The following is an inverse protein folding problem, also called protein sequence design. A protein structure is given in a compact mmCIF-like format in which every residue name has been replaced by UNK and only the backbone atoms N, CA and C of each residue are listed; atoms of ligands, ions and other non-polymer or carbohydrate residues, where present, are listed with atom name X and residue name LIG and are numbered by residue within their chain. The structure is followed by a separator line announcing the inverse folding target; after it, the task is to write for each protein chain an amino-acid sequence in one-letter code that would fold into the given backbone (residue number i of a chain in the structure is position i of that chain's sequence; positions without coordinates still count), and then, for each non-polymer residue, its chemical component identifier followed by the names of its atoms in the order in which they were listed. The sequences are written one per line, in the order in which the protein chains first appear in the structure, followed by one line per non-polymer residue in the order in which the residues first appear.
data_IF_016500196373
#
_entry.id   IF_016500196373
#
_cell.length_a   1.000
_cell.length_b   1.000
_cell.length_c   1.000
_cell.angle_alpha   90.00
_cell.angle_beta   90.00
_cell.angle_gamma   90.00
#
_symmetry.space_group_name_H-M   'P 1'
#
loop_
_entity.id
_entity.type
_entity.pdbx_description
1 polymer ?
#
# COMPACT_ATOMS: atom_id res chain seq x y z
N UNK A 1 -0.84 32.24 54.57
CA UNK A 1 -0.03 32.98 53.96
C UNK A 1 1.30 31.73 54.20
N UNK A 2 0.94 30.84 52.72
CA UNK A 2 1.00 30.76 51.27
C UNK A 2 0.79 29.05 50.85
N UNK A 3 -0.30 28.69 50.31
CA UNK A 3 -0.61 27.52 49.35
C UNK A 3 0.62 27.93 47.99
N UNK A 4 1.88 27.63 47.73
CA UNK A 4 2.27 27.35 46.08
C UNK A 4 1.68 26.14 45.36
N UNK A 5 0.82 27.51 44.71
CA UNK A 5 -0.05 26.30 43.49
C UNK A 5 1.36 25.71 42.99
N UNK A 6 1.98 24.56 42.89
CA UNK A 6 2.58 23.87 41.83
C UNK A 6 2.03 23.37 40.38
N UNK A 7 1.71 24.32 40.17
CA UNK A 7 1.58 24.05 38.34
C UNK A 7 1.65 22.66 38.18
N UNK A 8 0.75 22.15 37.83
CA UNK A 8 1.21 20.69 37.20
C UNK A 8 1.13 21.04 35.89
N UNK A 9 2.72 21.36 34.99
CA UNK A 9 2.81 21.64 33.66
C UNK A 9 1.73 20.61 32.73
N UNK A 10 0.77 21.59 32.14
CA UNK A 10 -0.74 21.05 31.10
C UNK A 10 0.62 20.22 30.25
N UNK A 11 0.95 19.12 30.02
CA UNK A 11 1.29 18.46 29.22
C UNK A 11 0.63 18.68 27.98
N UNK A 12 0.70 19.11 27.33
CA UNK A 12 -0.23 19.35 25.42
C UNK A 12 0.44 18.39 25.03
N UNK A 13 -0.28 17.00 25.29
CA UNK A 13 -0.58 15.94 24.09
C UNK A 13 -1.11 16.41 23.26
N UNK A 14 -0.25 16.46 22.07
CA UNK A 14 -0.26 16.87 20.37
C UNK A 14 -0.92 15.60 20.19
N UNK A 15 -2.83 16.23 20.04
CA UNK A 15 -3.86 14.85 19.41
C UNK A 15 -3.40 14.99 17.88
N UNK A 16 -2.72 14.94 17.44
CA UNK A 16 -2.75 15.14 15.82
C UNK A 16 -2.04 14.82 15.36
N UNK A 17 -1.11 13.46 15.70
CA UNK A 17 0.31 12.72 14.89
C UNK A 17 -1.00 11.64 14.05
N UNK A 18 -2.19 11.99 13.94
CA UNK A 18 -3.49 11.35 12.94
C UNK A 18 -3.06 11.01 11.59
N UNK A 19 -2.02 11.39 11.09
CA UNK A 19 -2.16 10.41 9.45
C UNK A 19 -0.77 9.99 9.46
N UNK A 20 -0.20 9.43 10.24
CA UNK A 20 0.67 8.55 9.50
C UNK A 20 0.93 7.30 7.83
N UNK A 21 -0.05 7.38 7.49
CA UNK A 21 -0.65 6.76 6.41
C UNK A 21 -0.01 7.71 5.32
N UNK A 22 -0.39 9.20 5.19
CA UNK A 22 -0.43 10.04 4.47
C UNK A 22 0.96 10.79 4.46
N UNK A 23 1.90 10.08 5.89
CA UNK A 23 3.81 10.69 5.41
C UNK A 23 4.54 9.39 4.99
N UNK A 24 3.74 8.32 5.20
CA UNK A 24 4.34 7.19 4.41
C UNK A 24 4.22 7.48 2.93
N UNK A 25 3.17 7.81 2.55
CA UNK A 25 2.94 8.24 0.93
C UNK A 25 3.20 9.42 1.11
N UNK A 26 3.28 10.22 1.46
CA UNK A 26 4.27 11.78 0.40
C UNK A 26 5.73 11.69 1.21
N UNK A 27 6.23 10.92 1.93
CA UNK A 27 7.92 10.13 2.32
C UNK A 27 8.35 10.21 0.92
N UNK A 28 9.67 10.79 0.92
CA UNK A 28 11.01 10.94 -0.62
C UNK A 28 11.51 9.13 -1.28
N UNK A 29 11.59 8.91 0.35
CA UNK A 29 12.61 7.30 0.83
C UNK A 29 11.30 5.98 0.45
N UNK A 30 9.98 6.53 0.09
CA UNK A 30 9.07 5.41 -0.07
C UNK A 30 8.44 5.51 -1.44
N UNK A 31 9.12 6.33 -2.16
CA UNK A 31 8.84 6.54 -3.41
C UNK A 31 9.19 5.76 -4.65
N UNK A 32 10.10 4.93 -4.53
CA UNK A 32 10.57 3.47 -5.59
C UNK A 32 9.54 2.46 -5.12
N UNK A 33 9.14 1.82 -4.42
CA UNK A 33 8.32 1.15 -4.24
C UNK A 33 6.75 1.71 -4.19
N UNK A 34 6.70 2.79 -3.86
CA UNK A 34 5.30 3.56 -4.55
C UNK A 34 5.09 3.23 -6.17
N UNK A 35 6.71 3.91 -6.57
CA UNK A 35 6.41 4.06 -8.18
C UNK A 35 6.63 2.15 -8.60
N UNK A 36 7.25 1.18 -8.16
CA UNK A 36 6.96 0.12 -8.49
C UNK A 36 5.67 -0.60 -8.28
N UNK A 37 5.02 -0.04 -7.58
CA UNK A 37 3.57 -1.06 -6.99
C UNK A 37 2.29 -0.08 -8.24
N UNK A 38 2.73 1.00 -8.44
CA UNK A 38 1.78 1.95 -9.68
C UNK A 38 2.13 1.45 -10.62
N UNK A 39 3.47 1.36 -11.18
CA UNK A 39 3.59 0.47 -12.06
C UNK A 39 3.14 -0.76 -12.34
N UNK A 40 3.14 -1.46 -11.56
CA UNK A 40 2.76 -2.84 -11.90
C UNK A 40 1.46 -3.06 -11.92
N UNK A 41 0.44 -2.32 -10.78
CA UNK A 41 -1.07 -1.80 -11.05
C UNK A 41 -1.48 -1.55 -12.13
N UNK A 42 -1.12 -0.16 -12.86
CA UNK A 42 -0.97 0.07 -14.55
C UNK A 42 -0.99 -0.62 -15.39
N UNK A 43 0.15 -1.57 -15.66
CA UNK A 43 0.55 -3.34 -16.31
C UNK A 43 -0.64 -4.11 -15.96
N UNK A 44 -1.15 -4.03 -15.05
CA UNK A 44 -1.76 -5.30 -14.93
C UNK A 44 -2.94 -4.70 -15.45
N UNK A 45 -3.39 -3.37 -14.94
CA UNK A 45 -4.72 -3.01 -15.26
C UNK A 45 -4.86 -2.83 -17.26
N UNK A 46 -3.59 -1.98 -17.70
CA UNK A 46 -3.80 -2.20 -19.15
C UNK A 46 -3.51 -3.72 -19.85
N UNK A 47 -2.87 -4.75 -19.37
CA UNK A 47 -3.13 -6.21 -19.93
C UNK A 47 -4.38 -6.67 -19.85
N UNK A 48 -4.92 -6.93 -18.30
CA UNK A 48 -6.29 -7.43 -18.36
C UNK A 48 -7.11 -6.32 -19.72
N UNK A 49 -7.48 -5.60 -18.98
CA UNK A 49 -7.99 -4.99 -20.61
C UNK A 49 -8.21 -5.37 -21.63
N UNK A 50 -7.06 -5.33 -22.08
CA UNK A 50 -6.52 -5.63 -23.57
C UNK A 50 -6.29 -7.78 -24.03
N UNK A 51 -6.50 -8.88 -22.64
CA UNK A 51 -6.54 -10.01 -22.71
C UNK A 51 -7.87 -10.26 -22.43
N UNK A 52 -8.63 -9.84 -21.49
CA UNK A 52 -9.95 -9.87 -21.01
C UNK A 52 -10.91 -9.09 -21.73
N UNK A 53 -10.88 -8.52 -21.77
CA UNK A 53 -11.44 -7.05 -22.69
C UNK A 53 -12.37 -6.63 -21.13
N UNK A 54 -12.01 -6.71 -19.99
CA UNK A 54 -12.75 -6.03 -18.73
C UNK A 54 -12.02 -4.93 -18.85
N UNK A 55 -13.45 -4.15 -18.48
CA UNK A 55 -12.89 -2.41 -18.11
C UNK A 55 -12.07 -1.88 -17.66
N UNK A 56 -11.82 -1.01 -17.59
CA UNK A 56 -10.34 -0.46 -16.63
C UNK A 56 -10.20 -0.55 -15.32
N UNK A 57 -11.38 -0.70 -14.74
CA UNK A 57 -11.81 -0.38 -12.98
C UNK A 57 -12.03 -2.45 -12.52
N UNK A 58 -13.35 -3.21 -13.75
CA UNK A 58 -12.69 -4.34 -13.31
C UNK A 58 -10.57 -5.01 -13.47
N UNK A 59 -10.72 -4.92 -14.59
CA UNK A 59 -8.69 -4.80 -14.47
C UNK A 59 -8.01 -4.54 -13.60
N UNK A 60 -7.97 -2.94 -13.21
CA UNK A 60 -7.79 -2.65 -11.72
C UNK A 60 -8.03 -3.32 -10.61
N UNK A 61 -9.66 -4.02 -10.33
CA UNK A 61 -9.63 -4.49 -9.28
C UNK A 61 -8.81 -5.61 -9.27
N UNK A 62 -9.09 -6.34 -10.44
CA UNK A 62 -9.00 -8.03 -10.25
C UNK A 62 -7.36 -7.65 -9.97
N UNK A 63 -6.28 -6.59 -10.42
CA UNK A 63 -5.09 -6.58 -10.29
C UNK A 63 -4.42 -5.96 -8.58
N UNK A 64 -5.70 -5.60 -7.82
CA UNK A 64 -5.48 -5.02 -6.59
C UNK A 64 -5.48 -6.12 -6.02
N UNK A 65 -6.53 -7.33 -6.16
CA UNK A 65 -7.20 -7.91 -5.02
C UNK A 65 -6.22 -8.99 -5.13
N UNK A 66 -5.85 -9.52 -6.61
CA UNK A 66 -4.51 -10.16 -6.70
C UNK A 66 -3.04 -9.84 -6.04
N UNK A 67 -2.92 -8.74 -6.36
CA UNK A 67 -1.55 -8.06 -5.38
C UNK A 67 -1.74 -8.14 -3.39
N UNK A 68 -2.83 -7.85 -3.23
CA UNK A 68 -3.35 -7.42 -1.85
C UNK A 68 -3.23 -9.18 -1.53
N UNK A 69 -3.28 -10.71 -2.29
CA UNK A 69 -3.44 -11.56 -2.14
C UNK A 69 -4.85 -12.10 -1.42
N UNK A 70 -6.07 -10.87 -1.41
CA UNK A 70 -7.36 -11.31 -1.45
C UNK A 70 -8.18 -12.42 -1.88
N UNK A 71 -7.82 -11.98 -3.60
CA UNK A 71 -8.97 -12.97 -4.60
C UNK A 71 -9.86 -13.31 -4.04
N UNK A 72 -11.08 -12.55 -4.34
CA UNK A 72 -12.61 -12.72 -3.98
C UNK A 72 -12.50 -13.94 -5.09
N UNK A 73 -12.60 -14.49 -6.53
CA UNK A 73 -13.00 -15.17 -7.19
C UNK A 73 -13.97 -14.76 -8.07
N UNK A 74 -14.46 -13.44 -7.56
CA UNK A 74 -15.72 -13.06 -8.90
C UNK A 74 -15.07 -12.54 -10.18
N UNK A 75 -13.72 -12.09 -10.15
CA UNK A 75 -13.08 -12.28 -11.73
C UNK A 75 -12.27 -12.86 -11.69
N UNK A 76 -11.55 -13.78 -12.64
CA UNK A 76 -10.94 -14.85 -13.37
C UNK A 76 -10.61 -14.80 -14.68
N UNK A 77 -9.08 -15.04 -14.93
CA UNK A 77 -8.67 -15.25 -16.53
C UNK A 77 -9.40 -16.30 -16.94
N UNK A 78 -9.59 -16.07 -17.79
CA UNK A 78 -10.31 -17.12 -18.77
C UNK A 78 -9.05 -17.32 -19.83
N UNK A 79 -8.90 -16.81 -20.18
CA UNK A 79 -7.82 -16.83 -21.80
C UNK A 79 -5.94 -17.86 -21.20
N UNK A 80 -5.66 -18.76 -21.89
CA UNK A 80 -4.62 -19.41 -21.44
C UNK A 80 -3.41 -19.21 -21.53
N UNK A 81 -3.66 -17.09 -21.77
CA UNK A 81 -2.42 -16.50 -22.14
C UNK A 81 -2.47 -15.41 -20.44
N UNK A 82 -3.55 -14.95 -20.60
CA UNK A 82 -3.78 -14.04 -19.00
C UNK A 82 -3.61 -14.94 -17.65
N UNK A 83 -4.01 -16.87 -18.15
CA UNK A 83 -3.41 -17.31 -17.00
C UNK A 83 -1.97 -17.43 -16.81
N UNK A 84 -1.17 -17.58 -17.79
CA UNK A 84 0.32 -17.59 -17.90
C UNK A 84 0.54 -15.95 -17.05
N UNK A 85 0.15 -14.97 -17.46
CA UNK A 85 0.48 -13.93 -17.02
C UNK A 85 0.05 -13.58 -15.99
N UNK A 86 -0.58 -13.76 -15.36
CA UNK A 86 -1.25 -13.71 -13.70
C UNK A 86 -0.16 -14.79 -12.35
N UNK A 87 -0.20 -15.93 -13.44
CA UNK A 87 1.40 -16.96 -12.56
C UNK A 87 2.71 -15.80 -12.10
N UNK A 88 2.73 -15.13 -13.23
CA UNK A 88 4.19 -14.23 -13.29
C UNK A 88 3.53 -12.83 -12.58
N UNK A 89 2.54 -12.31 -12.63
CA UNK A 89 2.15 -10.88 -12.14
C UNK A 89 2.06 -11.35 -10.57
N UNK A 90 1.88 -12.02 -9.96
CA UNK A 90 1.52 -12.70 -8.71
C UNK A 90 2.49 -12.80 -7.87
N UNK A 91 3.86 -13.49 -8.74
CA UNK A 91 5.10 -13.82 -8.39
C UNK A 91 6.00 -12.08 -8.24
N UNK A 92 5.87 -11.24 -9.39
CA UNK A 92 6.02 -9.76 -8.79
C UNK A 92 5.52 -9.02 -8.19
N UNK A 93 4.02 -9.64 -7.85
CA UNK A 93 3.16 -9.03 -6.73
C UNK A 93 3.82 -8.90 -5.40
N UNK A 94 4.45 -10.27 -4.84
CA UNK A 94 5.01 -11.03 -3.60
C UNK A 94 6.08 -9.57 -3.65
N UNK A 95 7.51 -9.18 -4.51
CA UNK A 95 8.00 -8.34 -4.49
C UNK A 95 7.76 -7.03 -3.88
N UNK A 96 6.57 -6.71 -4.85
CA UNK A 96 5.81 -5.57 -4.65
C UNK A 96 5.86 -5.08 -3.21
N UNK A 97 4.99 -6.51 -2.37
CA UNK A 97 4.43 -6.47 -0.98
C UNK A 97 5.28 -6.23 -0.07
N UNK A 98 6.36 -7.52 -0.30
CA UNK A 98 7.92 -7.47 0.74
C UNK A 98 8.23 -5.90 0.37
N UNK A 99 8.44 -5.27 -0.25
CA UNK A 99 9.14 -3.72 -0.40
C UNK A 99 7.90 -2.62 0.66
N UNK A 100 6.72 -2.90 0.76
CA UNK A 100 5.92 -1.97 1.13
C UNK A 100 6.15 -2.52 2.41
N UNK A 101 5.85 -3.93 2.98
CA UNK A 101 6.05 -4.13 4.33
C UNK A 101 7.08 -3.41 4.78
N UNK A 102 8.63 -3.51 4.31
CA UNK A 102 9.90 -3.13 4.77
C UNK A 102 9.77 -1.36 5.08
N UNK A 103 8.96 -0.74 4.12
CA UNK A 103 8.67 0.94 4.35
C UNK A 103 7.82 0.83 5.34
N UNK A 104 6.82 -0.41 5.63
CA UNK A 104 6.08 0.66 6.73
C UNK A 104 6.93 -0.03 8.56
N UNK A 105 7.86 -0.90 8.53
CA UNK A 105 8.69 -1.24 9.63
C UNK A 105 9.45 -0.41 9.91
N UNK A 106 10.33 0.13 8.98
CA UNK A 106 11.41 1.75 8.87
C UNK A 106 10.30 2.55 9.49
N UNK A 107 9.29 2.86 8.95
CA UNK A 107 8.59 3.93 9.60
C UNK A 107 8.17 3.79 11.07
N UNK A 108 7.62 2.70 11.16
CA UNK A 108 7.21 2.18 12.38
C UNK A 108 8.59 2.24 13.67
N UNK A 109 9.45 2.17 12.96
CA UNK A 109 10.61 2.06 13.95
C UNK A 109 11.36 3.22 14.27
N UNK A 110 11.20 4.70 13.20
CA UNK A 110 11.31 6.23 13.71
C UNK A 110 10.42 6.80 14.42
N UNK A 111 9.31 6.07 14.71
CA UNK A 111 8.41 6.78 15.28
C UNK A 111 8.47 6.22 17.22
N UNK A 112 9.31 5.35 17.32
CA UNK A 112 9.14 4.83 18.66
C UNK A 112 10.60 5.60 19.47
N UNK A 113 11.63 6.02 18.22
CA UNK A 113 12.85 6.21 19.12
C UNK A 113 12.43 8.23 19.10
N UNK A 114 11.47 8.60 19.21
CA UNK A 114 11.15 10.06 19.01
C UNK A 114 10.42 10.13 20.55
#
# INVERSE_FOLDING_TARGET
MTNPSAGVPAQRRHPLRRLFLLDVLRDRESRPALTWAAVTLLFGMVVYSLLEGWSLLDSLYFSVISLATVGYGDLTPTTSLSKAFTIFYVLNGIGVLLSLFDRIRVVRASARES
#
